data_IF_636290319163
#
_entry.id   IF_636290319163
#
_cell.length_a   1.000
_cell.length_b   1.000
_cell.length_c   1.000
_cell.angle_alpha   90.00
_cell.angle_beta   90.00
_cell.angle_gamma   90.00
#
_symmetry.space_group_name_H-M   'P 1'
#
loop_
_entity.id
_entity.type
_entity.pdbx_description
1 polymer ?
#
# COMPACT_ATOMS: atom_id res chain seq x y z
N UNK A 1 6.83 26.86 40.45
CA UNK A 1 7.27 25.10 39.10
C UNK A 1 8.51 25.86 38.48
N UNK A 2 10.00 25.28 38.42
CA UNK A 2 10.51 26.06 37.47
C UNK A 2 10.50 25.35 35.97
N UNK A 3 10.87 26.38 35.43
CA UNK A 3 10.50 26.47 33.95
C UNK A 3 11.43 25.71 32.77
N UNK A 4 12.32 24.91 33.71
CA UNK A 4 13.32 23.76 33.38
C UNK A 4 13.05 22.59 33.56
N UNK A 5 12.21 22.26 34.26
CA UNK A 5 11.80 20.89 34.31
C UNK A 5 10.97 20.71 33.32
N UNK A 6 9.89 21.47 32.96
CA UNK A 6 8.59 21.23 31.72
C UNK A 6 9.27 21.37 30.21
N UNK A 7 10.87 21.71 29.93
CA UNK A 7 11.32 21.60 28.67
C UNK A 7 11.62 20.06 28.64
N UNK A 8 12.08 19.20 29.85
CA UNK A 8 12.53 18.02 29.50
C UNK A 8 11.71 16.67 29.67
N UNK A 9 9.95 17.11 29.95
CA UNK A 9 8.79 16.34 29.66
C UNK A 9 8.72 16.28 28.17
N UNK A 10 8.59 17.14 28.18
CA UNK A 10 8.24 17.41 26.64
C UNK A 10 9.52 16.77 25.23
N UNK A 11 10.47 16.57 25.87
CA UNK A 11 11.78 16.03 24.90
C UNK A 11 11.49 14.71 24.91
N UNK A 12 10.74 13.99 26.52
CA UNK A 12 11.29 12.85 26.36
C UNK A 12 10.22 11.85 25.58
N UNK A 13 8.85 12.31 24.74
CA UNK A 13 7.68 11.53 24.93
C UNK A 13 7.74 11.98 23.23
N UNK A 14 8.61 12.88 22.61
CA UNK A 14 8.81 12.69 20.94
C UNK A 14 9.97 11.70 20.29
N UNK A 15 10.28 11.16 21.28
CA UNK A 15 11.28 9.56 21.16
C UNK A 15 10.71 8.03 21.39
N UNK A 16 9.39 8.13 22.02
CA UNK A 16 9.06 7.08 22.40
C UNK A 16 7.94 6.55 21.26
N UNK A 17 7.84 7.46 19.89
CA UNK A 17 7.13 6.82 19.00
C UNK A 17 7.62 6.77 17.99
N UNK A 18 9.17 6.07 17.97
CA UNK A 18 9.94 5.41 16.93
C UNK A 18 9.64 4.31 16.59
N UNK A 19 8.97 3.69 17.41
CA UNK A 19 8.59 2.35 17.07
C UNK A 19 8.04 1.55 15.55
N UNK A 20 8.05 1.35 14.64
CA UNK A 20 8.22 0.94 13.74
C UNK A 20 9.29 0.22 13.11
N UNK A 21 10.10 -0.42 13.51
CA UNK A 21 10.62 -1.46 12.62
C UNK A 21 9.75 -2.32 11.38
N UNK A 22 9.51 -1.94 10.45
CA UNK A 22 9.09 -2.85 9.28
C UNK A 22 9.88 -3.85 9.08
N UNK A 23 9.24 -5.32 8.94
CA UNK A 23 10.20 -6.35 8.69
C UNK A 23 9.75 -6.02 7.13
N UNK A 24 10.86 -5.88 5.72
CA UNK A 24 10.73 -6.35 4.84
C UNK A 24 10.84 -7.62 4.25
N UNK A 25 10.74 -8.51 3.64
CA UNK A 25 11.30 -9.38 3.14
C UNK A 25 11.54 -8.86 1.21
N UNK A 26 13.18 -8.77 1.65
CA UNK A 26 13.29 -8.55 -0.16
C UNK A 26 13.29 -9.86 -1.00
N UNK A 27 12.47 -9.75 -1.54
CA UNK A 27 11.97 -10.87 -2.36
C UNK A 27 12.37 -10.32 -4.26
N UNK A 28 13.83 -10.49 -3.74
CA UNK A 28 14.07 -10.26 -5.53
C UNK A 28 14.04 -11.62 -6.26
N UNK A 29 13.01 -11.17 -7.30
CA UNK A 29 12.96 -12.09 -8.33
C UNK A 29 14.23 -12.85 -9.22
N UNK A 30 14.62 -14.28 -8.71
CA UNK A 30 15.94 -14.74 -9.65
C UNK A 30 15.81 -15.17 -10.98
N UNK A 31 14.74 -15.35 -11.37
CA UNK A 31 14.52 -14.77 -13.13
C UNK A 31 13.69 -13.91 -13.63
N UNK A 32 14.25 -13.11 -14.35
CA UNK A 32 13.26 -11.86 -15.08
C UNK A 32 13.37 -12.18 -16.34
N UNK A 33 12.39 -12.04 -17.48
CA UNK A 33 12.47 -12.15 -18.93
C UNK A 33 12.72 -10.73 -19.23
N UNK A 34 13.08 -10.83 -20.57
CA UNK A 34 13.83 -9.72 -20.76
C UNK A 34 13.11 -7.88 -20.75
N UNK A 35 11.88 -7.72 -20.47
CA UNK A 35 11.03 -6.62 -19.90
C UNK A 35 10.00 -6.72 -18.92
N UNK A 36 10.44 -7.31 -18.35
CA UNK A 36 9.43 -7.77 -17.02
C UNK A 36 9.75 -6.46 -16.34
N UNK A 37 8.50 -6.25 -15.41
CA UNK A 37 8.60 -5.29 -14.45
C UNK A 37 9.20 -5.80 -12.86
N UNK A 38 9.44 -5.45 -12.38
CA UNK A 38 9.78 -6.06 -11.13
C UNK A 38 9.66 -4.83 -9.87
N UNK A 39 9.22 -5.56 -8.57
CA UNK A 39 9.08 -4.41 -7.50
C UNK A 39 9.77 -4.56 -6.27
N UNK A 40 10.43 -3.56 -6.31
CA UNK A 40 11.66 -3.61 -5.53
C UNK A 40 11.66 -2.57 -4.35
N UNK A 41 12.12 -2.96 -2.72
CA UNK A 41 12.31 -2.34 -1.65
C UNK A 41 13.92 -2.03 -1.47
N UNK A 42 14.29 -0.71 -1.23
CA UNK A 42 15.54 -0.42 -1.09
C UNK A 42 15.30 0.73 0.11
N UNK A 43 14.77 1.94 -0.27
CA UNK A 43 14.45 2.63 0.76
C UNK A 43 12.53 3.30 0.57
N UNK A 44 12.44 3.23 -0.23
CA UNK A 44 10.55 3.25 -1.38
C UNK A 44 10.53 2.14 -1.84
N UNK A 45 9.45 1.84 -2.06
CA UNK A 45 8.68 1.16 -3.18
C UNK A 45 9.71 1.55 -4.22
N UNK A 46 9.67 0.82 -5.46
CA UNK A 46 10.38 1.00 -6.93
C UNK A 46 9.86 -0.07 -7.51
N UNK A 47 8.99 0.32 -9.03
CA UNK A 47 8.95 -0.43 -10.06
C UNK A 47 10.31 -0.38 -10.75
N UNK A 48 10.63 -1.30 -11.25
CA UNK A 48 11.81 -1.23 -12.03
C UNK A 48 11.51 -1.95 -13.15
N UNK A 49 11.80 -1.44 -14.59
CA UNK A 49 12.39 -1.82 -15.62
C UNK A 49 14.09 -2.70 -15.98
N UNK A 50 14.23 -3.67 -16.78
CA UNK A 50 15.41 -3.26 -17.41
C UNK A 50 16.26 -2.47 -17.59
N UNK A 51 15.80 -1.61 -18.26
CA UNK A 51 16.09 -0.10 -18.80
C UNK A 51 16.19 0.87 -17.59
N UNK A 52 16.07 1.03 -16.09
CA UNK A 52 15.72 1.51 -15.35
C UNK A 52 14.78 1.93 -14.13
N UNK A 53 13.90 2.71 -13.31
CA UNK A 53 12.86 3.33 -12.58
C UNK A 53 12.16 3.60 -13.75
N UNK A 54 11.05 3.08 -13.10
CA UNK A 54 9.36 2.79 -13.73
C UNK A 54 8.80 4.04 -12.90
N UNK A 55 8.71 3.80 -11.90
CA UNK A 55 7.75 4.32 -10.90
C UNK A 55 8.39 3.94 -9.61
N UNK A 56 7.96 5.39 -8.74
CA UNK A 56 8.95 4.93 -6.95
C UNK A 56 8.04 5.94 -6.49
N UNK A 57 7.96 4.92 -4.63
CA UNK A 57 6.92 5.49 -3.60
C UNK A 57 5.71 5.34 -3.51
N UNK A 58 5.10 5.75 -2.62
CA UNK A 58 3.85 5.66 -2.84
C UNK A 58 2.83 5.80 -3.72
N UNK A 59 3.14 7.23 -4.75
CA UNK A 59 2.81 8.13 -5.75
C UNK A 59 2.64 7.24 -7.01
N UNK A 60 3.66 5.92 -7.20
CA UNK A 60 3.65 5.59 -8.40
C UNK A 60 3.55 6.17 -9.85
N UNK A 61 4.10 7.34 -9.55
CA UNK A 61 3.81 8.29 -10.78
C UNK A 61 4.79 7.70 -12.18
N UNK A 62 3.87 7.96 -13.26
CA UNK A 62 4.99 7.47 -14.42
C UNK A 62 4.27 5.91 -15.01
N UNK A 63 3.68 4.98 -13.58
CA UNK A 63 3.49 3.61 -14.34
C UNK A 63 2.37 3.50 -15.24
N UNK A 64 1.24 4.67 -14.53
CA UNK A 64 0.13 4.14 -16.10
C UNK A 64 0.76 4.73 -17.30
N UNK A 65 1.53 5.41 -17.49
CA UNK A 65 2.16 6.26 -18.48
C UNK A 65 3.15 4.56 -19.45
N UNK A 66 4.07 4.10 -18.69
CA UNK A 66 4.45 3.24 -18.46
C UNK A 66 3.91 1.58 -19.56
N UNK A 67 2.60 1.77 -18.84
CA UNK A 67 1.90 0.17 -18.90
C UNK A 67 1.02 1.16 -20.16
N UNK A 68 0.72 1.82 -20.37
CA UNK A 68 -0.66 2.28 -21.79
C UNK A 68 -0.56 1.61 -22.52
N UNK A 69 0.40 0.52 -22.84
CA UNK A 69 0.07 -0.49 -24.02
C UNK A 69 -1.50 -1.53 -23.77
N UNK A 70 -1.42 -2.10 -22.39
CA UNK A 70 -1.73 -2.74 -21.77
C UNK A 70 -3.00 -2.13 -20.79
N UNK A 71 -4.28 -2.14 -21.87
CA UNK A 71 -5.30 -1.62 -20.71
C UNK A 71 -6.02 -1.60 -19.54
N UNK A 72 -5.89 -3.15 -19.07
CA UNK A 72 -6.04 -3.60 -17.80
C UNK A 72 -4.83 -3.21 -16.47
N UNK A 73 -3.19 -3.07 -17.57
CA UNK A 73 -2.41 -2.90 -16.67
C UNK A 73 -2.34 -1.56 -16.56
N UNK A 74 -2.98 -0.42 -17.18
CA UNK A 74 -3.39 1.03 -17.38
C UNK A 74 -3.86 1.57 -16.13
N UNK A 75 -5.14 0.71 -16.07
CA UNK A 75 -6.36 0.95 -15.37
C UNK A 75 -5.99 1.27 -14.15
N UNK A 76 -5.12 -0.53 -13.65
CA UNK A 76 -5.05 -0.45 -12.18
C UNK A 76 -3.53 0.36 -11.88
N UNK A 77 -2.88 1.10 -12.78
CA UNK A 77 -1.69 1.92 -12.39
C UNK A 77 -2.32 3.27 -12.05
N UNK A 78 -3.08 3.98 -12.90
CA UNK A 78 -4.14 5.27 -12.29
C UNK A 78 -4.98 4.98 -10.89
N UNK A 79 -5.42 4.24 -11.08
CA UNK A 79 -6.21 3.30 -9.86
C UNK A 79 -4.70 3.32 -8.57
N UNK A 80 -2.99 2.82 -8.97
CA UNK A 80 -2.46 3.20 -7.86
C UNK A 80 -1.98 4.48 -7.70
N UNK A 81 -2.04 5.27 -8.80
CA UNK A 81 -1.32 7.06 -8.82
C UNK A 81 -2.83 7.54 -8.29
N UNK A 82 -3.95 7.13 -8.64
CA UNK A 82 -4.59 8.52 -7.72
C UNK A 82 -5.01 8.42 -6.39
N UNK A 83 -5.01 6.58 -5.75
CA UNK A 83 -5.08 6.34 -4.50
C UNK A 83 -3.53 6.87 -3.78
N UNK A 84 -2.24 6.66 -4.14
CA UNK A 84 -1.24 6.89 -3.50
C UNK A 84 -1.13 8.63 -3.72
N UNK A 85 -1.23 9.35 -4.95
CA UNK A 85 -2.10 10.65 -4.28
C UNK A 85 -2.22 10.89 -3.37
N UNK A 86 -3.83 10.91 -3.19
CA UNK A 86 -4.71 10.81 -1.70
C UNK A 86 -4.40 10.42 -0.59
N UNK A 87 -3.54 9.61 -0.70
CA UNK A 87 -2.85 9.13 0.18
C UNK A 87 -1.37 9.94 0.93
N UNK A 88 -0.51 10.39 -0.30
CA UNK A 88 0.44 11.41 0.07
C UNK A 88 -0.57 13.26 0.97
N UNK A 89 -1.59 12.95 0.29
CA UNK A 89 -2.10 14.41 0.60
C UNK A 89 -2.82 14.54 2.23
N UNK A 90 -3.43 12.91 2.43
CA UNK A 90 -4.62 13.26 3.37
C UNK A 90 -3.19 12.86 5.07
N UNK A 91 -1.52 11.96 4.26
CA UNK A 91 -0.95 11.81 5.58
C UNK A 91 -0.35 13.49 5.35
N UNK A 92 0.07 14.07 4.88
CA UNK A 92 0.39 15.70 4.69
C UNK A 92 -0.67 16.45 5.48
N UNK A 93 -1.65 16.37 4.88
CA UNK A 93 -2.80 17.01 6.00
C UNK A 93 -3.21 16.89 7.56
N UNK A 94 -3.18 15.68 7.42
CA UNK A 94 -3.32 15.26 8.95
C UNK A 94 -1.91 15.27 9.80
N UNK A 95 -0.41 15.36 9.33
CA UNK A 95 0.73 15.71 10.13
C UNK A 95 0.31 17.34 10.42
N UNK A 96 0.06 18.11 9.25
CA UNK A 96 -0.17 19.83 9.66
C UNK A 96 -1.34 20.01 10.81
N UNK A 97 -2.84 19.55 10.44
CA UNK A 97 -3.29 19.45 11.53
C UNK A 97 -2.77 18.91 12.78
N UNK A 98 -1.81 17.97 13.01
CA UNK A 98 -1.42 17.15 14.23
C UNK A 98 -0.24 18.50 14.86
N UNK A 99 0.53 18.74 14.15
CA UNK A 99 1.34 20.16 14.67
C UNK A 99 0.41 21.36 14.94
N UNK A 100 -0.07 21.61 13.97
CA UNK A 100 -0.84 22.60 14.24
C UNK A 100 -1.86 23.20 15.12
N UNK A 101 -2.61 22.09 16.10
CA UNK A 101 -3.55 21.53 16.64
C UNK A 101 -2.26 21.46 18.48
N UNK A 102 -1.34 20.83 18.44
CA UNK A 102 -0.72 21.04 19.39
C UNK A 102 0.43 22.36 19.65
N UNK A 103 0.24 22.99 18.85
CA UNK A 103 0.87 24.86 18.73
C UNK A 103 -0.40 25.82 19.37
N UNK A 104 -1.64 25.23 18.97
CA UNK A 104 -3.07 25.75 19.43
C UNK A 104 -2.89 25.51 21.28
N UNK A 105 -2.75 24.14 21.19
CA UNK A 105 -2.42 23.85 23.59
C UNK A 105 -1.76 24.42 23.59
N UNK A 106 -0.56 24.39 23.14
CA UNK A 106 0.88 25.22 23.58
C UNK A 106 0.56 26.27 23.85
N UNK A 107 -0.36 27.23 23.12
CA UNK A 107 -0.95 28.56 23.78
C UNK A 107 -2.01 28.73 24.36
N UNK A 108 -2.31 27.81 25.42
CA UNK A 108 -3.07 27.55 26.56
C UNK A 108 -2.13 28.10 27.62
N UNK A 109 -0.77 27.97 27.56
CA UNK A 109 -0.04 28.25 28.57
C UNK A 109 0.46 29.59 28.89
N UNK A 110 0.08 30.41 28.08
CA UNK A 110 0.19 31.94 27.73
C UNK A 110 -1.72 32.53 28.22
N UNK A 111 -2.72 32.27 28.06
CA UNK A 111 -4.10 32.44 28.00
C UNK A 111 -4.41 32.50 29.73
N UNK A 112 -4.90 33.81 30.07
CA UNK A 112 -5.29 34.07 31.44
C UNK A 112 -7.02 33.80 31.32
N UNK A 113 -7.62 33.98 30.36
CA UNK A 113 -8.97 34.15 29.94
C UNK A 113 -9.69 32.82 29.41
N UNK A 114 -10.59 32.49 30.69
CA UNK A 114 -11.15 30.76 30.52
C UNK A 114 -11.95 30.24 29.95
N UNK A 115 -12.64 31.70 29.14
CA UNK A 115 -13.55 31.23 28.26
C UNK A 115 -12.37 31.16 26.93
N UNK A 116 -11.90 31.47 26.55
CA UNK A 116 -10.58 31.65 25.62
C UNK A 116 -9.65 30.34 26.03
N UNK A 117 -9.11 29.80 27.14
CA UNK A 117 -8.74 28.62 27.21
C UNK A 117 -9.43 27.29 26.96
N UNK A 118 -11.15 27.32 27.33
CA UNK A 118 -11.82 25.98 26.66
C UNK A 118 -11.68 26.14 25.52
N UNK A 119 -11.83 27.50 24.82
CA UNK A 119 -11.85 27.10 23.02
C UNK A 119 -10.74 27.00 22.48
N UNK A 120 -9.34 27.50 22.79
CA UNK A 120 -8.27 26.81 22.65
C UNK A 120 -8.21 25.12 22.57
N UNK A 121 -8.61 25.07 23.95
CA UNK A 121 -7.88 23.20 24.22
C UNK A 121 -9.34 22.46 23.37
N UNK A 122 -10.79 22.91 23.53
CA UNK A 122 -11.56 22.22 22.66
C UNK A 122 -11.05 22.39 21.14
N UNK A 123 -10.77 23.47 20.41
CA UNK A 123 -9.86 23.49 19.30
C UNK A 123 -8.99 23.03 19.02
N UNK A 124 -8.55 22.84 20.10
CA UNK A 124 -6.40 21.68 19.62
C UNK A 124 -6.94 20.57 19.65
N UNK A 125 -7.83 19.40 20.29
CA UNK A 125 -8.37 18.74 21.06
C UNK A 125 -8.55 18.13 19.18
N UNK A 126 -9.60 18.95 18.73
CA UNK A 126 -10.98 18.82 17.59
C UNK A 126 -10.10 18.82 16.19
N UNK A 127 -9.01 19.57 15.98
CA UNK A 127 -7.95 19.50 15.06
C UNK A 127 -7.04 17.92 15.26
N UNK A 128 -6.77 17.65 16.25
CA UNK A 128 -6.22 16.41 16.51
C UNK A 128 -6.88 15.06 15.91
N UNK A 129 -7.59 15.33 16.50
CA UNK A 129 -8.68 14.10 16.46
C UNK A 129 -9.03 13.64 14.96
N UNK A 130 -9.19 15.04 13.85
CA UNK A 130 -9.46 15.37 12.40
C UNK A 130 -8.15 14.48 12.03
N UNK A 131 -6.84 15.38 12.43
CA UNK A 131 -5.57 15.62 12.23
C UNK A 131 -5.44 13.71 12.18
N UNK A 132 -5.75 12.40 13.48
CA UNK A 132 -5.06 11.44 13.29
C UNK A 132 -6.55 10.52 12.36
N UNK A 133 -7.50 11.17 12.20
CA UNK A 133 -8.47 10.25 11.56
C UNK A 133 -8.17 10.65 10.09
N UNK A 134 -7.39 11.44 9.55
CA UNK A 134 -6.87 11.97 7.77
C UNK A 134 -5.46 10.95 7.76
N UNK A 135 -4.80 10.85 8.83
CA UNK A 135 -3.31 10.16 8.60
C UNK A 135 -3.50 8.57 8.41
N UNK A 136 -4.61 8.40 9.47
CA UNK A 136 -5.05 6.74 9.56
C UNK A 136 -5.63 6.56 8.38
N UNK A 137 -6.59 7.08 7.69
CA UNK A 137 -6.91 6.90 6.18
C UNK A 137 -6.05 7.02 5.06
N UNK A 138 -4.89 8.24 5.15
CA UNK A 138 -3.88 7.84 4.29
C UNK A 138 -3.46 6.33 4.54
N UNK A 139 -2.90 5.91 5.45
CA UNK A 139 -2.31 4.57 5.59
C UNK A 139 -3.09 3.70 4.69
N UNK A 140 -4.64 3.77 5.08
CA UNK A 140 -5.27 2.55 4.03
C UNK A 140 -4.85 2.77 2.99
N UNK A 141 -5.77 4.14 2.13
CA UNK A 141 -5.35 4.44 0.91
C UNK A 141 -3.94 4.12 0.21
N UNK A 142 -2.75 4.29 1.08
CA UNK A 142 -1.72 3.43 0.55
C UNK A 142 -1.50 2.26 0.48
N UNK A 143 -2.54 1.79 1.28
CA UNK A 143 -2.33 -0.27 0.69
C UNK A 143 -2.94 -0.60 -0.37
N UNK A 144 -3.93 0.07 -0.79
CA UNK A 144 -4.87 0.23 -1.76
C UNK A 144 -4.19 0.44 -2.78
N UNK A 145 -3.17 1.44 -3.14
CA UNK A 145 -1.95 2.28 -4.01
C UNK A 145 -1.20 0.90 -4.31
N UNK A 146 -0.64 0.16 -3.51
CA UNK A 146 0.45 -1.08 -3.42
C UNK A 146 -0.54 -1.92 -4.46
N UNK A 147 -1.51 -2.48 -3.83
CA UNK A 147 -2.27 -3.45 -4.41
C UNK A 147 -2.58 -3.44 -5.75
N UNK A 148 -2.85 -2.03 -5.88
CA UNK A 148 -2.72 -2.00 -7.46
C UNK A 148 -1.69 -1.61 -8.16
N UNK A 149 -0.83 -1.27 -7.80
CA UNK A 149 0.41 -1.06 -8.57
C UNK A 149 0.96 -2.38 -8.80
N UNK A 150 1.22 -3.64 -7.77
CA UNK A 150 1.05 -5.18 -8.04
C UNK A 150 0.09 -5.74 -8.73
N UNK A 151 -1.06 -5.51 -8.96
CA UNK A 151 -1.64 -5.65 -10.25
C UNK A 151 -1.54 -5.54 -11.92
N UNK A 152 -1.04 -3.94 -11.38
CA UNK A 152 -0.67 -3.10 -12.95
C UNK A 152 0.52 -4.12 -13.45
N UNK A 153 1.91 -4.30 -12.64
CA UNK A 153 2.82 -5.42 -12.71
C UNK A 153 2.60 -6.68 -13.30
N UNK A 154 1.76 -7.01 -12.54
CA UNK A 154 1.55 -8.32 -12.78
C UNK A 154 0.49 -8.46 -14.51
N UNK A 155 -0.61 -8.26 -14.98
CA UNK A 155 -1.03 -7.28 -15.86
C UNK A 155 -0.22 -7.34 -16.89
N UNK A 156 1.09 -6.42 -17.14
CA UNK A 156 2.05 -5.82 -18.12
C UNK A 156 2.82 -7.16 -18.19
N UNK A 157 3.03 -7.86 -17.13
CA UNK A 157 3.99 -8.81 -17.17
C UNK A 157 3.73 -10.31 -17.85
N UNK A 158 2.16 -10.55 -17.67
CA UNK A 158 1.73 -11.71 -18.30
C UNK A 158 0.81 -11.38 -19.50
N UNK A 159 1.00 -9.89 -20.14
CA UNK A 159 0.36 -9.46 -21.70
C UNK A 159 1.76 -9.01 -22.18
N UNK A 160 2.93 -8.74 -21.69
CA UNK A 160 3.91 -8.19 -22.95
C UNK A 160 5.28 -8.20 -22.13
N UNK A 161 5.18 -8.03 -21.12
CA UNK A 161 6.66 -8.02 -20.30
C UNK A 161 7.17 -9.70 -20.78
N UNK A 162 6.90 -10.82 -20.13
CA UNK A 162 7.04 -12.33 -20.31
C UNK A 162 7.41 -12.78 -21.25
N UNK A 163 6.82 -12.20 -22.41
CA UNK A 163 6.74 -12.56 -23.43
C UNK A 163 8.02 -11.88 -24.82
N UNK A 164 8.50 -10.81 -23.69
CA UNK A 164 9.96 -10.41 -24.22
C UNK A 164 9.69 -9.05 -25.38
N UNK A 165 7.94 -8.20 -25.06
CA UNK A 165 7.67 -7.47 -25.83
C UNK A 165 7.86 -6.14 -24.21
N UNK A 166 7.60 -5.11 -24.36
CA UNK A 166 8.00 -3.96 -24.08
C UNK A 166 6.76 -2.80 -24.67
N UNK A 167 6.99 -1.89 -23.31
CA UNK A 167 5.96 -0.42 -23.21
C UNK A 167 6.90 0.53 -22.50
N UNK A 168 6.02 1.77 -22.89
CA UNK A 168 7.11 3.09 -22.38
C UNK A 168 6.73 3.83 -23.18
N UNK A 169 7.37 4.86 -22.52
CA UNK A 169 7.57 6.60 -23.55
C UNK A 169 8.46 6.10 -24.87
N UNK A 170 9.41 5.39 -24.66
CA UNK A 170 10.49 4.99 -25.86
C UNK A 170 9.62 4.71 -27.07
N UNK A 171 8.64 3.79 -26.98
CA UNK A 171 7.66 3.06 -27.74
C UNK A 171 7.35 1.91 -27.08
N UNK A 172 6.06 0.94 -27.53
CA UNK A 172 5.82 -0.26 -27.50
C UNK A 172 6.13 -1.16 -28.75
N UNK A 173 6.67 -2.09 -27.80
CA UNK A 173 7.27 -3.34 -28.51
C UNK A 173 6.27 -4.34 -28.82
N UNK A 174 5.33 -5.18 -29.32
CA UNK A 174 4.09 -5.94 -28.53
C UNK A 174 4.88 -7.32 -29.52
N UNK A 175 4.77 -8.37 -28.27
CA UNK A 175 5.36 -9.48 -29.07
C UNK A 175 4.34 -9.86 -29.70
N UNK A 176 4.69 -10.47 -30.92
CA UNK A 176 4.09 -10.91 -32.20
C UNK A 176 3.05 -12.14 -31.65
N UNK A 177 2.04 -12.30 -31.72
CA UNK A 177 1.57 -14.00 -31.39
C UNK A 177 2.26 -14.59 -32.51
N UNK A 178 3.65 -15.48 -32.11
CA UNK A 178 3.89 -16.49 -32.91
C UNK A 178 2.48 -17.34 -33.34
N UNK A 179 2.02 -17.03 -34.42
CA UNK A 179 1.34 -18.07 -35.24
C UNK A 179 2.37 -19.07 -35.65
N UNK A 180 2.13 -19.97 -34.64
CA UNK A 180 2.76 -21.12 -34.66
C UNK A 180 1.77 -21.77 -35.47
N UNK A 181 1.68 -21.87 -37.00
CA UNK A 181 0.56 -23.17 -37.62
C UNK A 181 1.52 -24.06 -37.06
N UNK A 182 0.32 -25.08 -36.41
CA UNK A 182 0.11 -26.22 -36.02
C UNK A 182 -0.21 -26.87 -37.45
N UNK A 183 0.74 -27.05 -38.57
CA UNK A 183 0.73 -28.27 -39.34
C UNK A 183 0.50 -29.40 -37.89
N UNK A 184 -0.29 -30.19 -38.60
CA UNK A 184 -1.21 -30.85 -37.43
C UNK A 184 0.13 -32.11 -37.29
N UNK A 185 0.05 -32.28 -36.19
CA UNK A 185 1.46 -32.75 -35.70
C UNK A 185 1.13 -34.14 -36.59
N UNK A 186 2.78 -34.54 -37.12
CA UNK A 186 2.65 -35.48 -37.69
C UNK A 186 2.72 -37.27 -37.23
N UNK A 187 1.42 -37.67 -37.25
CA UNK A 187 1.07 -39.12 -36.63
C UNK A 187 1.89 -39.81 -36.90
N UNK A 188 2.71 -39.67 -35.46
CA UNK A 188 3.65 -40.55 -35.39
C UNK A 188 3.61 -40.85 -33.51
N UNK A 189 3.61 -41.95 -33.09
CA UNK A 189 3.61 -42.59 -32.25
C UNK A 189 5.22 -42.50 -31.41
N UNK A 190 5.54 -41.15 -31.52
CA UNK A 190 6.79 -41.54 -30.39
C UNK A 190 6.52 -41.61 -29.26
N UNK A 191 8.03 -42.77 -28.52
CA UNK A 191 8.39 -43.16 -27.74
C UNK A 191 7.65 -42.05 -26.02
N UNK A 192 6.75 -42.56 -25.28
CA UNK A 192 6.66 -41.37 -23.99
C UNK A 192 7.82 -41.58 -23.55
N UNK A 193 8.36 -40.42 -23.34
CA UNK A 193 9.71 -40.20 -22.17
C UNK A 193 9.04 -39.92 -20.89
N UNK A 194 9.72 -41.05 -19.95
CA UNK A 194 9.03 -40.62 -18.44
C UNK A 194 9.41 -39.19 -18.36
N UNK A 195 8.21 -38.42 -18.11
CA UNK A 195 8.33 -37.01 -17.63
C UNK A 195 9.24 -37.00 -16.08
N UNK A 196 9.89 -36.31 -15.71
CA UNK A 196 10.69 -37.01 -14.36
C UNK A 196 9.34 -36.61 -13.44
N UNK A 197 8.89 -37.85 -12.76
CA UNK A 197 8.39 -37.50 -11.58
C UNK A 197 8.62 -36.49 -10.82
N UNK A 198 8.46 -35.15 -10.86
CA UNK A 198 8.24 -34.45 -9.63
C UNK A 198 8.49 -35.25 -8.15
N UNK A 199 9.75 -35.36 -7.35
CA UNK A 199 9.16 -35.31 -6.20
C UNK A 199 7.91 -35.17 -5.55
N UNK A 200 7.14 -35.83 -5.03
CA UNK A 200 5.68 -35.72 -4.10
C UNK A 200 6.19 -34.86 -3.48
N UNK A 201 5.95 -33.36 -3.80
CA UNK A 201 6.00 -32.34 -2.59
C UNK A 201 4.82 -32.54 -1.71
N UNK A 202 5.41 -32.86 -0.16
CA UNK A 202 4.42 -33.25 0.80
C UNK A 202 3.07 -32.78 0.52
N UNK A 203 2.10 -33.44 0.32
CA UNK A 203 1.07 -32.71 0.13
C UNK A 203 0.82 -32.02 1.59
N UNK A 204 0.29 -31.31 1.63
CA UNK A 204 0.19 -30.09 2.88
C UNK A 204 -1.25 -31.04 3.58
N UNK A 205 -1.03 -31.40 4.76
CA UNK A 205 -2.32 -32.05 5.13
C UNK A 205 -3.92 -31.22 4.81
N UNK A 206 -4.80 -31.76 4.84
CA UNK A 206 -6.04 -30.90 4.16
C UNK A 206 -5.91 -29.74 5.20
N UNK A 207 -6.25 -28.66 4.54
CA UNK A 207 -6.63 -27.76 6.13
C UNK A 207 -8.01 -28.32 6.64
N UNK A 208 -7.83 -28.19 7.89
CA UNK A 208 -8.66 -28.33 8.99
C UNK A 208 -9.79 -27.44 8.01
N UNK A 209 -11.04 -28.05 8.32
CA UNK A 209 -12.33 -27.73 7.62
C UNK A 209 -12.05 -26.18 8.80
N UNK A 210 -12.11 -24.79 8.29
CA UNK A 210 -12.34 -23.56 8.78
C UNK A 210 -13.24 -24.04 9.97
N UNK A 211 -13.65 -23.28 11.37
CA UNK A 211 -14.19 -23.71 12.06
C UNK A 211 -15.54 -22.79 11.80
N UNK A 212 -16.84 -23.44 11.48
CA UNK A 212 -17.92 -22.83 10.88
C UNK A 212 -18.20 -21.55 11.91
N UNK A 213 -18.67 -20.72 10.97
CA UNK A 213 -18.78 -19.51 11.30
C UNK A 213 -19.24 -18.83 12.71
N UNK A 214 -18.59 -18.05 13.57
CA UNK A 214 -19.30 -17.37 14.28
C UNK A 214 -18.75 -15.92 13.60
N UNK A 215 -19.75 -15.77 12.53
CA UNK A 215 -20.49 -14.69 12.59
C UNK A 215 -20.81 -14.08 13.15
N UNK A 216 -20.33 -12.92 14.12
CA UNK A 216 -21.41 -12.32 14.98
C UNK A 216 -22.30 -12.24 14.62
N UNK A 217 -23.56 -12.45 15.09
CA UNK A 217 -24.85 -12.22 14.98
C UNK A 217 -25.12 -10.34 15.60
N UNK A 218 -25.03 -9.89 14.05
CA UNK A 218 -25.02 -8.61 14.66
C UNK A 218 -26.53 -8.20 14.74
N UNK A 219 -26.74 -7.69 16.29
CA UNK A 219 -27.85 -7.75 16.59
C UNK A 219 -28.90 -6.87 15.92
N UNK A 220 -29.99 -7.44 15.03
CA UNK A 220 -30.85 -6.75 14.82
C UNK A 220 -31.44 -5.93 15.53
N UNK A 221 -31.96 -4.81 16.16
CA UNK A 221 -33.02 -4.29 16.89
C UNK A 221 -32.38 -3.78 18.46
N UNK A 222 -30.94 -3.25 18.49
CA UNK A 222 -31.00 -2.17 19.19
C UNK A 222 -31.16 -0.87 19.45
N UNK A 223 -32.32 -0.23 19.74
CA UNK A 223 -32.54 1.00 20.07
C UNK A 223 -31.01 2.11 20.39
N UNK A 224 -31.26 3.53 20.37
CA UNK A 224 -30.10 4.16 20.66
C UNK A 224 -30.00 4.35 21.88
N UNK A 225 -29.05 3.26 22.61
CA UNK A 225 -28.88 3.97 24.11
C UNK A 225 -27.84 4.81 24.46
N UNK A 226 -27.68 5.26 25.33
CA UNK A 226 -27.17 6.61 25.99
C UNK A 226 -25.92 6.00 26.11
N UNK A 227 -24.68 6.81 25.90
CA UNK A 227 -23.37 6.31 26.05
C UNK A 227 -23.78 6.73 27.72
N UNK A 228 -23.64 5.92 28.87
CA UNK A 228 -22.88 6.91 30.24
C UNK A 228 -21.53 5.96 30.44
N UNK A 229 -21.13 7.63 30.62
CA UNK A 229 -19.29 7.21 30.90
C UNK A 229 -19.75 7.01 31.99
N UNK A 230 -19.48 5.76 33.06
CA UNK A 230 -18.67 5.93 34.22
C UNK A 230 -17.02 5.84 34.38
N UNK A 231 -16.70 6.94 34.75
CA UNK A 231 -15.38 6.84 35.17
C UNK A 231 -14.86 6.02 36.22
N UNK A 232 -13.40 5.91 35.92
CA UNK A 232 -12.24 6.26 36.85
C UNK A 232 -11.39 6.96 36.54
#
# INVERSE_FOLDING_TARGET
MSARNSLVVLGLSAFALTGCGSGFTAVEPRVLAPHELSLRYENEFQVHSPQGIVATGVRYRGLAEYVACVPDAERHALAAETAGDTAVGLTVAGITLGVGGMAGLAGLAYQNNPDLMWGLLLSGIGVEIIGLVMTASGRATKIDAHGHAVDAVNYYNDAVGSRGGRCGPRGAEMPQPEYVDAKAPPAAPGPILPVPVQPDVPMLPPALPEPEGTTPEQPADLPPERIILDNP
#
